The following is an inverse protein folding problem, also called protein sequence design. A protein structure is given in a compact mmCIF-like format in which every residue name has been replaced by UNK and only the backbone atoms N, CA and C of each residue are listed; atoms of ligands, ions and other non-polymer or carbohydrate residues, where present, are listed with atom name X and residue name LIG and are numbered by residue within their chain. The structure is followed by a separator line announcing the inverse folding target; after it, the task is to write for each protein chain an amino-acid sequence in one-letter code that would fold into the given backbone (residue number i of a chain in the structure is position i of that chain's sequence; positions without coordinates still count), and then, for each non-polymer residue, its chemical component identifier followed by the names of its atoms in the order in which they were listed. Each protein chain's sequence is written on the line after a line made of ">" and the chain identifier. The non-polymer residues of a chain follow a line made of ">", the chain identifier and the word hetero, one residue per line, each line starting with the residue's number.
data_IF_868091339122
#
_entry.id   IF_868091339122
#
_cell.length_a   1.000
_cell.length_b   1.000
_cell.length_c   1.000
_cell.angle_alpha   90.00
_cell.angle_beta   90.00
_cell.angle_gamma   90.00
#
_symmetry.space_group_name_H-M   'P 1'
#
loop_
_entity.id
_entity.type
_entity.pdbx_description
1 polymer ?
#
# COMPACT_ATOMS: atom_id res chain seq x y z
N UNK A 1 -58.59 2.90 -0.89
CA UNK A 1 -58.01 1.00 -0.41
C UNK A 1 -56.65 1.49 0.00
N UNK A 2 -56.67 1.39 1.95
CA UNK A 2 -56.58 0.97 2.66
C UNK A 2 -55.88 0.17 2.94
N UNK A 3 -54.46 0.27 3.57
CA UNK A 3 -53.86 -0.15 4.68
C UNK A 3 -53.31 0.44 5.31
N UNK A 4 -54.23 1.10 6.71
CA UNK A 4 -53.89 1.79 7.72
C UNK A 4 -52.86 0.74 8.35
N UNK A 5 -51.17 1.15 8.44
CA UNK A 5 -50.52 0.62 9.27
C UNK A 5 -50.83 0.38 10.30
N UNK A 6 -50.71 -0.53 11.38
CA UNK A 6 -50.90 -0.30 12.73
C UNK A 6 -50.45 1.02 13.59
N UNK A 7 -50.81 1.46 14.52
CA UNK A 7 -50.84 1.23 15.54
C UNK A 7 -49.33 2.44 15.85
N UNK A 8 -49.65 3.76 16.16
CA UNK A 8 -48.72 4.42 17.29
C UNK A 8 -48.10 3.76 18.09
N UNK A 9 -47.01 3.46 17.94
CA UNK A 9 -45.75 2.28 18.65
C UNK A 9 -45.88 2.82 20.12
N UNK A 10 -46.40 1.77 21.05
CA UNK A 10 -46.39 2.39 22.17
C UNK A 10 -45.01 3.27 22.52
N UNK A 11 -45.19 4.15 22.63
CA UNK A 11 -43.97 5.03 22.73
C UNK A 11 -43.98 5.29 24.42
N UNK A 12 -43.60 3.65 25.30
CA UNK A 12 -43.20 3.50 26.41
C UNK A 12 -42.82 2.47 26.60
N UNK A 13 -42.83 1.44 25.62
CA UNK A 13 -42.03 0.27 25.16
C UNK A 13 -40.68 0.84 24.85
N UNK A 14 -39.55 -0.04 25.04
CA UNK A 14 -38.24 -0.35 24.84
C UNK A 14 -37.64 0.83 25.14
N UNK A 15 -37.80 1.63 26.55
CA UNK A 15 -37.48 2.45 27.25
C UNK A 15 -37.13 2.52 28.62
N UNK A 16 -35.68 2.79 29.21
CA UNK A 16 -35.60 2.76 30.69
C UNK A 16 -36.58 3.55 31.77
N UNK A 17 -36.70 2.92 32.64
CA UNK A 17 -37.01 3.95 33.60
C UNK A 17 -36.29 4.28 34.92
N UNK A 18 -36.35 5.82 34.96
CA UNK A 18 -35.47 6.81 35.90
C UNK A 18 -36.00 7.16 36.98
N UNK A 19 -36.14 6.69 38.64
CA UNK A 19 -36.94 7.14 39.35
C UNK A 19 -35.79 8.94 39.72
N UNK A 20 -36.42 9.89 39.13
CA UNK A 20 -35.64 10.93 39.46
C UNK A 20 -35.38 11.59 40.95
N UNK A 21 -36.00 11.09 41.97
CA UNK A 21 -36.19 10.97 43.58
C UNK A 21 -34.91 9.89 43.85
N UNK A 22 -34.60 8.92 43.21
CA UNK A 22 -33.84 8.07 43.46
C UNK A 22 -32.54 8.36 43.19
N UNK A 23 -31.99 8.76 41.80
CA UNK A 23 -31.31 8.74 40.79
C UNK A 23 -30.81 7.51 40.14
N UNK A 24 -31.61 6.69 40.32
CA UNK A 24 -31.37 4.92 39.82
C UNK A 24 -32.48 4.87 38.73
N UNK A 25 -31.90 3.95 37.93
CA UNK A 25 -32.85 3.22 36.33
C UNK A 25 -33.06 2.00 37.30
N UNK A 26 -34.62 2.20 36.73
CA UNK A 26 -35.41 1.15 37.45
C UNK A 26 -35.51 -0.45 37.04
N UNK A 27 -35.30 0.06 35.85
CA UNK A 27 -35.43 -1.25 34.83
C UNK A 27 -36.06 -0.55 33.37
N UNK A 28 -35.92 -1.80 32.33
CA UNK A 28 -36.20 -1.24 30.97
C UNK A 28 -37.71 -1.83 30.95
N UNK A 29 -38.58 -1.57 30.91
CA UNK A 29 -39.68 -1.36 29.97
C UNK A 29 -39.92 -2.57 28.70
N UNK A 30 -40.67 -3.81 28.68
CA UNK A 30 -40.87 -4.79 28.13
C UNK A 30 -42.36 -4.64 27.43
N UNK A 31 -43.50 -4.22 28.31
CA UNK A 31 -44.76 -4.39 28.44
C UNK A 31 -45.64 -3.30 29.00
N UNK A 32 -46.35 -2.97 28.14
CA UNK A 32 -47.37 -1.75 28.81
C UNK A 32 -48.90 -1.99 28.86
N UNK A 33 -49.64 -2.07 30.45
CA UNK A 33 -50.97 -2.18 30.34
C UNK A 33 -51.45 -1.08 30.79
N UNK A 34 -53.03 -0.21 30.17
CA UNK A 34 -53.34 1.08 30.86
C UNK A 34 -54.58 -0.08 31.24
N UNK A 35 -54.71 0.70 32.68
CA UNK A 35 -55.98 0.58 33.46
C UNK A 35 -56.57 2.05 34.06
N UNK A 36 -58.28 1.91 33.53
CA UNK A 36 -58.83 2.82 33.88
C UNK A 36 -59.46 2.66 35.09
N UNK A 37 -59.12 3.30 36.55
CA UNK A 37 -60.31 3.20 37.91
C UNK A 37 -60.52 4.96 38.37
N UNK A 38 -61.97 4.97 38.34
CA UNK A 38 -62.42 5.98 38.36
C UNK A 38 -61.93 6.77 37.23
N UNK A 39 -62.36 8.15 37.54
CA UNK A 39 -61.42 9.27 36.71
C UNK A 39 -60.25 9.23 36.48
N UNK A 40 -59.57 8.27 36.35
CA UNK A 40 -57.84 8.13 36.40
C UNK A 40 -57.27 7.35 35.76
N UNK A 41 -56.38 7.69 34.70
CA UNK A 41 -55.85 6.71 34.05
C UNK A 41 -54.59 5.94 34.45
N UNK A 42 -54.15 4.77 34.39
CA UNK A 42 -52.89 4.28 35.26
C UNK A 42 -52.32 3.66 34.07
N UNK A 43 -50.40 3.83 34.34
CA UNK A 43 -49.91 2.48 33.35
C UNK A 43 -49.46 1.67 34.11
N UNK A 44 -49.32 0.70 33.86
CA UNK A 44 -48.59 -0.63 34.49
C UNK A 44 -47.20 -0.85 33.35
N UNK A 45 -46.52 -0.54 34.07
CA UNK A 45 -45.26 -0.74 33.45
C UNK A 45 -44.77 -2.45 33.62
N UNK A 46 -44.76 -3.40 32.61
CA UNK A 46 -43.99 -4.46 32.95
C UNK A 46 -42.02 -4.00 32.85
N UNK A 47 -41.15 -4.39 33.37
CA UNK A 47 -40.14 -4.15 33.67
C UNK A 47 -39.01 -5.28 33.77
N UNK A 48 -38.16 -5.26 33.11
CA UNK A 48 -37.04 -6.10 33.30
C UNK A 48 -36.18 -5.35 34.34
N UNK A 49 -35.49 -6.43 35.30
CA UNK A 49 -34.95 -5.69 36.62
C UNK A 49 -33.49 -5.10 35.46
N UNK A 50 -32.61 -4.69 35.65
CA UNK A 50 -31.18 -4.76 35.63
C UNK A 50 -30.21 -4.83 36.13
N UNK A 51 -29.48 -5.96 36.23
CA UNK A 51 -28.82 -6.27 37.54
C UNK A 51 -27.58 -6.12 36.81
N UNK A 52 -27.18 -5.49 37.37
CA UNK A 52 -25.21 -5.17 37.37
C UNK A 52 -24.48 -5.68 36.01
N UNK A 53 -24.22 -4.94 35.17
CA UNK A 53 -23.41 -5.84 33.62
C UNK A 53 -21.83 -6.13 34.03
N UNK A 54 -21.77 -6.60 35.54
CA UNK A 54 -20.43 -6.86 35.87
C UNK A 54 -20.18 -8.00 36.74
N UNK A 55 -20.85 -8.93 36.93
CA UNK A 55 -21.17 -10.80 37.33
C UNK A 55 -21.88 -10.89 37.13
N UNK A 56 -21.90 -12.35 36.38
CA UNK A 56 -22.92 -13.51 36.39
C UNK A 56 -23.85 -14.10 35.97
N UNK A 57 -24.39 -14.64 35.58
CA UNK A 57 -25.54 -14.87 34.68
C UNK A 57 -26.51 -15.51 35.95
N UNK A 58 -27.47 -14.77 36.32
CA UNK A 58 -28.79 -15.27 37.22
C UNK A 58 -29.78 -15.41 36.29
N UNK A 59 -30.12 -16.77 36.19
CA UNK A 59 -31.22 -16.94 35.00
C UNK A 59 -32.63 -16.49 35.21
N UNK A 60 -32.88 -15.89 36.78
CA UNK A 60 -34.13 -15.18 36.73
C UNK A 60 -34.12 -14.06 36.59
N UNK A 61 -35.37 -13.55 35.64
CA UNK A 61 -35.46 -12.22 35.22
C UNK A 61 -36.73 -11.81 35.72
N UNK A 62 -36.43 -11.27 37.07
CA UNK A 62 -37.19 -10.63 37.83
C UNK A 62 -38.11 -9.87 37.23
N UNK A 63 -39.49 -10.16 36.40
CA UNK A 63 -40.31 -9.29 35.47
C UNK A 63 -41.09 -8.20 36.78
N UNK A 64 -41.05 -7.01 37.56
CA UNK A 64 -41.34 -5.77 37.94
C UNK A 64 -42.31 -5.38 37.68
N UNK A 65 -43.88 -5.74 38.04
CA UNK A 65 -44.49 -4.39 37.65
C UNK A 65 -44.58 -3.21 38.30
N UNK A 66 -44.80 -2.11 37.74
CA UNK A 66 -44.63 -0.54 37.97
C UNK A 66 -46.47 0.25 37.89
N UNK A 67 -46.92 0.19 38.66
CA UNK A 67 -47.89 1.41 38.70
C UNK A 67 -48.07 2.77 38.52
N UNK A 68 -47.79 3.48 37.75
CA UNK A 68 -47.67 4.57 37.33
C UNK A 68 -48.71 5.78 37.20
N UNK A 69 -48.85 7.09 37.95
CA UNK A 69 -49.82 8.15 36.93
C UNK A 69 -49.06 8.75 35.70
N UNK A 70 -50.09 9.29 35.03
CA UNK A 70 -49.50 10.25 34.12
C UNK A 70 -48.78 11.83 34.80
N UNK A 71 -49.59 11.73 35.52
CA UNK A 71 -48.97 12.84 36.99
C UNK A 71 -47.13 12.69 37.49
N UNK A 72 -46.96 11.25 37.55
CA UNK A 72 -45.46 10.88 38.18
C UNK A 72 -44.97 10.76 36.99
N UNK A 73 -44.94 10.63 35.67
CA UNK A 73 -43.82 11.35 34.04
C UNK A 73 -43.60 12.57 34.33
N UNK A 74 -42.43 12.98 34.55
CA UNK A 74 -41.81 14.03 34.07
C UNK A 74 -41.27 14.34 32.95
N UNK A 75 -40.92 13.49 32.52
CA UNK A 75 -40.21 13.66 30.70
C UNK A 75 -39.99 12.14 30.47
N UNK A 76 -40.57 11.87 28.64
CA UNK A 76 -39.99 10.72 27.62
C UNK A 76 -39.76 10.99 26.70
N UNK A 77 -38.31 10.76 26.88
CA UNK A 77 -37.13 11.13 25.44
C UNK A 77 -37.46 10.06 24.78
N UNK A 78 -36.18 9.86 24.02
CA UNK A 78 -36.37 8.46 23.23
C UNK A 78 -36.22 7.39 23.43
N UNK A 79 -35.03 7.24 24.72
CA UNK A 79 -34.62 5.57 25.65
C UNK A 79 -35.28 5.77 26.26
N UNK A 80 -35.87 6.92 26.95
CA UNK A 80 -35.86 7.18 28.71
C UNK A 80 -37.59 7.70 29.10
N UNK A 81 -37.52 7.25 30.05
CA UNK A 81 -38.52 7.14 30.72
C UNK A 81 -38.60 8.50 32.17
N UNK A 82 -38.84 9.49 32.74
CA UNK A 82 -37.95 10.39 33.73
C UNK A 82 -39.40 10.32 34.85
N UNK A 83 -39.27 9.72 35.57
CA UNK A 83 -40.57 9.48 36.76
C UNK A 83 -39.91 10.23 38.16
N UNK A 84 -40.91 11.37 38.71
CA UNK A 84 -40.77 12.44 39.34
C UNK A 84 -41.28 12.03 40.64
N UNK A 85 -42.37 11.54 40.47
CA UNK A 85 -43.55 11.04 41.33
C UNK A 85 -44.58 12.57 42.17
N UNK A 86 -43.95 13.31 41.40
CA UNK A 86 -44.97 14.73 41.98
C UNK A 86 -43.59 15.40 43.21
N UNK A 87 -42.37 15.04 43.04
CA UNK A 87 -41.57 15.86 43.73
C UNK A 87 -40.25 16.13 43.13
N UNK A 88 -40.26 17.42 43.82
CA UNK A 88 -38.47 18.27 42.88
C UNK A 88 -37.77 17.71 43.39
N UNK A 89 -36.21 17.04 42.80
CA UNK A 89 -35.36 16.70 43.36
C UNK A 89 -34.82 17.72 44.34
N UNK A 90 -34.09 17.50 45.53
CA UNK A 90 -33.38 18.41 46.43
C UNK A 90 -32.73 19.07 45.48
N UNK A 91 -32.12 20.88 45.89
CA UNK A 91 -31.29 21.35 45.55
C UNK A 91 -29.74 21.04 45.04
N UNK A 92 -29.53 20.42 46.43
CA UNK A 92 -28.65 19.61 46.04
C UNK A 92 -27.96 18.14 44.87
N UNK A 93 -28.87 17.50 44.90
CA UNK A 93 -28.57 16.81 43.21
C UNK A 93 -28.84 17.67 42.47
N UNK A 94 -29.94 18.46 42.31
CA UNK A 94 -29.36 19.69 40.74
C UNK A 94 -28.27 19.86 40.66
N UNK A 95 -27.57 20.45 41.72
CA UNK A 95 -26.26 21.13 41.47
C UNK A 95 -25.64 20.21 41.11
N UNK A 96 -25.49 18.64 41.57
CA UNK A 96 -24.62 17.94 40.76
C UNK A 96 -24.41 16.95 39.80
N UNK A 97 -25.95 17.12 39.51
CA UNK A 97 -26.26 16.61 37.76
C UNK A 97 -26.17 18.02 36.99
N UNK A 98 -26.50 19.27 37.52
CA UNK A 98 -25.51 20.16 36.55
C UNK A 98 -23.74 20.10 36.72
N UNK A 99 -23.21 19.46 37.38
CA UNK A 99 -21.84 19.66 37.14
C UNK A 99 -21.28 18.35 36.42
N UNK A 100 -22.31 17.09 36.33
CA UNK A 100 -22.17 16.63 35.39
C UNK A 100 -22.42 16.37 34.41
N UNK A 101 -23.31 17.43 33.99
CA UNK A 101 -24.13 18.14 32.27
C UNK A 101 -22.62 18.92 31.88
N UNK A 102 -22.12 18.96 33.15
CA UNK A 102 -20.55 19.85 32.55
C UNK A 102 -19.53 19.12 32.38
N UNK A 103 -19.43 17.82 33.18
CA UNK A 103 -17.94 17.23 32.76
C UNK A 103 -18.54 16.61 31.83
N UNK A 104 -19.94 15.56 31.17
CA UNK A 104 -20.10 15.21 30.40
C UNK A 104 -20.17 15.93 28.57
N UNK A 105 -20.43 17.32 28.67
CA UNK A 105 -20.22 18.36 27.60
C UNK A 105 -18.85 18.08 27.48
N UNK A 106 -18.15 18.89 28.49
CA UNK A 106 -16.25 18.47 28.56
C UNK A 106 -16.06 17.33 27.62
N UNK A 107 -15.87 16.18 28.11
CA UNK A 107 -15.81 14.67 27.12
C UNK A 107 -16.09 14.31 25.93
N UNK A 108 -17.74 14.69 25.72
CA UNK A 108 -17.97 14.84 24.10
C UNK A 108 -17.16 15.92 23.39
N UNK A 109 -16.91 17.42 23.88
CA UNK A 109 -15.88 17.89 22.78
C UNK A 109 -14.83 17.54 22.73
N UNK A 110 -13.72 16.94 23.77
CA UNK A 110 -12.67 16.33 23.46
C UNK A 110 -12.86 14.79 22.44
N UNK A 111 -14.16 13.96 22.76
CA UNK A 111 -14.25 12.70 21.80
C UNK A 111 -14.38 13.79 20.36
N UNK A 112 -15.35 14.63 20.24
CA UNK A 112 -15.40 15.03 18.92
C UNK A 112 -14.04 15.49 18.64
N UNK A 113 -13.35 16.31 19.07
CA UNK A 113 -11.85 17.02 18.70
C UNK A 113 -10.80 15.39 18.51
N UNK A 114 -10.85 14.41 19.29
CA UNK A 114 -10.19 13.14 19.16
C UNK A 114 -10.72 12.47 17.90
N UNK A 115 -11.99 12.56 17.50
CA UNK A 115 -12.30 11.77 16.39
C UNK A 115 -11.89 13.06 14.76
N UNK A 116 -12.31 13.95 15.03
CA UNK A 116 -11.61 14.78 13.72
C UNK A 116 -10.03 14.35 13.87
N UNK A 117 -9.34 14.53 14.61
CA UNK A 117 -7.88 14.23 14.87
C UNK A 117 -7.73 12.68 14.10
N UNK A 118 -8.84 11.55 14.66
CA UNK A 118 -8.46 10.36 13.69
C UNK A 118 -8.97 10.69 12.28
N UNK A 119 -9.97 11.08 11.56
CA UNK A 119 -10.10 11.67 10.68
C UNK A 119 -9.16 12.07 9.34
N UNK A 120 -8.18 12.89 9.98
CA UNK A 120 -6.96 13.50 9.43
C UNK A 120 -5.95 12.43 9.50
N UNK A 121 -6.07 12.02 10.60
CA UNK A 121 -4.90 10.83 10.73
C UNK A 121 -4.73 9.81 9.50
N UNK A 122 -6.23 9.24 9.20
CA UNK A 122 -6.79 8.66 7.95
C UNK A 122 -6.17 9.00 6.75
N UNK A 123 -6.83 10.13 6.43
CA UNK A 123 -6.29 11.03 5.35
C UNK A 123 -5.28 10.94 4.98
N UNK A 124 -4.21 11.06 6.02
CA UNK A 124 -2.69 11.29 5.72
C UNK A 124 -2.17 10.11 5.36
N UNK A 125 -2.51 8.78 6.46
CA UNK A 125 -2.24 7.39 6.29
C UNK A 125 -2.35 7.36 4.45
N UNK A 126 -3.71 7.51 4.35
CA UNK A 126 -4.19 7.09 2.49
C UNK A 126 -3.45 7.50 1.84
N UNK A 127 -2.76 9.13 1.81
CA UNK A 127 -2.17 9.34 0.68
C UNK A 127 -1.03 9.25 0.79
N UNK A 128 -0.13 9.15 2.56
CA UNK A 128 1.49 8.46 2.16
C UNK A 128 1.08 6.83 1.68
N UNK A 129 0.18 6.24 1.81
CA UNK A 129 0.09 4.99 1.24
C UNK A 129 0.30 4.94 -0.55
N UNK A 130 -0.99 6.06 -0.86
CA UNK A 130 -0.48 6.13 -2.57
C UNK A 130 0.93 6.05 -2.82
N UNK A 131 1.81 7.29 -1.90
CA UNK A 131 3.18 7.69 -2.26
C UNK A 131 3.82 7.15 -2.20
N UNK A 132 3.57 5.71 -0.71
CA UNK A 132 4.54 4.64 -0.95
C UNK A 132 4.47 3.35 -2.12
N UNK A 133 3.38 3.62 -2.13
CA UNK A 133 2.55 2.22 -3.53
C UNK A 133 3.66 2.73 -5.05
N UNK A 134 3.43 4.67 -5.16
CA UNK A 134 4.02 4.58 -6.74
C UNK A 134 5.64 4.97 -6.29
N UNK A 135 6.08 5.37 -5.39
CA UNK A 135 7.43 5.06 -5.59
C UNK A 135 8.28 3.72 -5.44
N UNK A 136 7.28 2.70 -4.86
CA UNK A 136 7.69 1.05 -4.60
C UNK A 136 7.79 0.78 -6.56
N UNK A 137 6.60 1.34 -7.56
CA UNK A 137 6.51 1.00 -8.72
C UNK A 137 7.65 1.84 -9.76
N UNK A 138 8.09 2.81 -9.07
CA UNK A 138 9.57 3.76 -9.67
C UNK A 138 10.46 2.99 -9.50
N UNK A 139 11.06 2.49 -8.21
CA UNK A 139 11.96 1.13 -7.88
C UNK A 139 12.04 0.34 -8.71
N UNK A 140 11.02 -0.24 -8.92
CA UNK A 140 11.05 -1.58 -10.04
C UNK A 140 11.53 -1.14 -11.13
N UNK A 141 11.39 -0.12 -11.73
CA UNK A 141 11.71 0.16 -12.99
C UNK A 141 12.60 0.88 -12.78
N UNK A 142 13.30 1.02 -12.19
CA UNK A 142 14.84 1.53 -11.92
C UNK A 142 16.15 -0.14 -11.66
N UNK A 143 15.34 -0.85 -11.04
CA UNK A 143 15.92 -2.20 -10.98
C UNK A 143 15.56 -2.64 -12.58
N UNK A 144 14.84 -2.84 -13.06
CA UNK A 144 15.25 -3.42 -14.69
C UNK A 144 16.05 -2.51 -15.40
N UNK A 145 16.05 -1.15 -15.29
CA UNK A 145 16.83 -0.01 -15.64
C UNK A 145 18.44 -0.96 -15.46
N UNK A 146 18.37 -0.77 -13.86
CA UNK A 146 19.80 -1.24 -13.68
C UNK A 146 20.81 -2.67 -14.28
N UNK A 147 19.61 -3.61 -14.21
CA UNK A 147 19.91 -5.14 -14.81
C UNK A 147 20.26 -4.73 -16.51
N UNK A 148 19.34 -3.82 -17.25
CA UNK A 148 19.31 -3.77 -18.73
C UNK A 148 21.04 -3.12 -18.73
N UNK A 149 21.51 -2.41 -17.66
CA UNK A 149 22.65 -1.44 -17.99
C UNK A 149 23.99 -2.19 -17.49
N UNK A 150 23.64 -3.54 -16.83
CA UNK A 150 24.84 -4.33 -16.87
C UNK A 150 25.04 -5.08 -17.68
N UNK A 151 23.83 -5.54 -18.44
CA UNK A 151 23.68 -6.36 -19.42
C UNK A 151 24.87 -5.27 -20.80
N UNK A 152 24.14 -4.37 -21.34
CA UNK A 152 24.75 -3.51 -21.81
C UNK A 152 25.86 -3.24 -21.84
N UNK A 153 26.65 -3.11 -20.36
CA UNK A 153 27.81 -3.13 -19.95
C UNK A 153 28.90 -4.35 -20.84
N UNK A 154 28.64 -5.35 -19.90
CA UNK A 154 29.16 -6.62 -21.00
C UNK A 154 29.12 -6.66 -22.17
N UNK A 155 28.13 -6.59 -22.71
CA UNK A 155 28.10 -6.36 -24.18
C UNK A 155 29.10 -5.23 -24.68
N UNK A 156 29.08 -4.34 -24.45
CA UNK A 156 30.78 -3.34 -24.12
C UNK A 156 31.80 -3.92 -24.42
N UNK A 157 32.11 -4.45 -23.30
CA UNK A 157 33.20 -5.20 -23.04
C UNK A 157 33.37 -6.52 -23.61
N UNK A 158 32.95 -7.41 -24.07
CA UNK A 158 32.84 -8.18 -25.46
C UNK A 158 33.25 -7.76 -26.88
N UNK A 159 32.49 -6.63 -26.99
CA UNK A 159 32.85 -5.62 -28.49
C UNK A 159 34.26 -5.41 -28.09
N UNK A 160 34.45 -4.39 -26.86
CA UNK A 160 35.86 -4.48 -27.02
C UNK A 160 36.87 -5.17 -27.08
N UNK A 161 37.05 -6.80 -26.39
CA UNK A 161 37.58 -8.01 -26.68
C UNK A 161 37.72 -8.15 -28.32
N UNK A 162 36.26 -8.05 -28.88
CA UNK A 162 36.77 -8.31 -30.18
C UNK A 162 37.51 -7.59 -31.30
N UNK A 163 37.27 -6.32 -30.92
CA UNK A 163 38.09 -4.89 -31.63
C UNK A 163 39.72 -5.05 -31.33
N UNK A 164 39.92 -5.35 -30.13
CA UNK A 164 41.45 -5.59 -29.73
C UNK A 164 41.61 -7.01 -30.77
N UNK A 165 40.91 -7.62 -30.99
CA UNK A 165 41.12 -9.00 -31.78
C UNK A 165 41.46 -8.68 -33.24
N UNK A 166 40.40 -8.44 -33.44
CA UNK A 166 40.36 -7.16 -35.23
C UNK A 166 41.61 -6.33 -35.36
N UNK A 167 42.00 -5.59 -34.61
CA UNK A 167 43.08 -4.62 -34.51
C UNK A 167 44.42 -5.50 -34.80
N UNK A 168 44.57 -6.95 -34.06
CA UNK A 168 45.83 -7.56 -33.90
C UNK A 168 45.84 -8.86 -35.08
N UNK A 169 44.64 -9.12 -35.78
CA UNK A 169 44.76 -9.79 -37.15
C UNK A 169 44.78 -8.48 -37.88
N UNK A 170 44.66 -7.43 -37.82
CA UNK A 170 45.12 -6.39 -38.98
C UNK A 170 46.28 -6.05 -39.37
N UNK A 171 46.94 -6.21 -37.83
CA UNK A 171 48.46 -6.20 -38.08
C UNK A 171 49.37 -7.41 -38.53
N UNK A 172 48.80 -8.26 -38.21
CA UNK A 172 48.88 -10.21 -38.49
C UNK A 172 49.05 -10.26 -40.27
N UNK A 173 47.96 -9.33 -40.57
CA UNK A 173 47.79 -9.58 -42.47
C UNK A 173 48.39 -8.12 -42.79
N UNK A 174 49.03 -7.24 -42.27
CA UNK A 174 49.88 -6.32 -43.03
C UNK A 174 51.56 -6.91 -42.18
N UNK A 175 51.67 -7.63 -41.81
CA UNK A 175 52.97 -8.64 -41.58
C UNK A 175 52.89 -9.42 -42.70
N UNK A 176 52.24 -10.27 -42.82
CA UNK A 176 52.16 -11.33 -44.35
C UNK A 176 52.09 -10.75 -45.52
N UNK A 177 51.58 -9.40 -45.79
CA UNK A 177 51.62 -8.85 -46.61
C UNK A 177 53.12 -7.98 -47.06
N UNK A 178 54.01 -7.61 -45.74
CA UNK A 178 55.11 -7.40 -46.07
C UNK A 178 55.97 -8.31 -46.71
N UNK A 179 55.70 -9.53 -45.96
CA UNK A 179 56.65 -10.82 -46.44
C UNK A 179 56.38 -11.52 -47.91
N UNK A 180 55.19 -10.90 -48.33
CA UNK A 180 55.02 -11.10 -49.44
C UNK A 180 55.99 -10.38 -50.23
N UNK A 181 55.90 -9.03 -50.40
CA UNK A 181 56.13 -8.34 -50.96
C UNK A 181 57.82 -8.38 -51.22
N UNK A 182 58.21 -8.99 -49.95
CA UNK A 182 60.09 -9.44 -50.03
C UNK A 182 60.23 -10.60 -50.76
N UNK A 183 59.32 -11.84 -50.87
CA UNK A 183 59.62 -13.15 -51.20
C UNK A 183 59.14 -12.38 -52.68
N UNK A 184 58.27 -11.41 -53.62
CA UNK A 184 58.53 -11.05 -54.64
C UNK A 184 59.51 -10.54 -55.29
N UNK A 185 59.82 -9.64 -53.86
CA UNK A 185 61.86 -8.75 -54.57
C UNK A 185 62.83 -10.16 -54.83
N UNK A 186 62.30 -10.90 -53.70
CA UNK A 186 63.83 -12.09 -53.81
C UNK A 186 63.80 -12.94 -54.83
N UNK A 187 62.25 -13.03 -55.16
CA UNK A 187 62.19 -13.84 -56.62
C UNK A 187 62.37 -13.08 -57.69
N UNK A 188 62.34 -11.55 -57.93
CA UNK A 188 62.62 -11.63 -59.09
C UNK A 188 64.08 -10.81 -59.13
N UNK A 189 64.49 -10.85 -58.07
CA UNK A 189 66.38 -10.92 -58.41
C UNK A 189 66.69 -11.99 -58.50
N UNK A 190 66.44 -13.25 -58.33
CA UNK A 190 66.28 -15.08 -58.54
C UNK A 190 66.65 -14.69 -60.00
N UNK A 191 65.54 -14.51 -60.60
CA UNK A 191 64.93 -14.63 -61.97
C UNK A 191 65.98 -13.97 -62.62
N UNK A 192 66.67 -12.48 -62.39
CA UNK A 192 67.47 -11.59 -62.79
C UNK A 192 68.30 -12.33 -63.51
N UNK A 193 69.13 -12.83 -61.74
CA UNK A 193 70.19 -13.06 -61.68
C UNK A 193 70.63 -15.02 -62.65
N UNK A 194 69.43 -15.61 -62.58
CA UNK A 194 69.68 -17.33 -63.76
C UNK A 194 69.29 -16.91 -65.07
N UNK A 195 68.54 -15.85 -65.40
CA UNK A 195 68.57 -15.40 -66.59
C UNK A 195 69.55 -14.70 -67.08
N UNK A 196 70.45 -13.69 -66.60
CA UNK A 196 72.11 -13.30 -66.89
C UNK A 196 72.75 -14.54 -66.78
N UNK A 197 72.63 -15.31 -66.13
CA UNK A 197 73.94 -16.32 -66.00
C UNK A 197 73.67 -17.52 -67.19
N UNK A 198 72.24 -17.63 -67.22
CA UNK A 198 71.95 -18.30 -68.58
C UNK A 198 72.24 -18.06 -70.10
N UNK A 199 72.12 -16.25 -70.36
CA UNK A 199 72.72 -15.50 -71.39
C UNK A 199 73.52 -15.63 -71.13
N UNK A 200 74.69 -15.32 -70.49
CA UNK A 200 76.04 -15.57 -70.21
C UNK A 200 76.74 -16.72 -70.54
N UNK A 201 76.08 -17.86 -70.30
CA UNK A 201 76.64 -19.06 -70.49
C UNK A 201 76.35 -19.21 -71.89
N UNK A 202 75.25 -19.18 -72.93
CA UNK A 202 75.01 -19.30 -73.91
C UNK A 202 75.77 -18.23 -74.82
N UNK A 203 76.18 -17.06 -74.45
CA UNK A 203 76.77 -15.88 -75.17
C UNK A 203 78.40 -17.06 -74.86
N UNK A 204 78.54 -17.54 -73.91
CA UNK A 204 79.84 -17.85 -73.84
C UNK A 204 80.19 -19.17 -74.54
N UNK A 205 79.18 -19.89 -74.86
CA UNK A 205 78.92 -21.25 -75.41
C UNK A 205 79.33 -20.65 -76.85
N UNK A 206 78.30 -20.23 -77.59
CA UNK A 206 78.41 -19.31 -78.97
C UNK A 206 80.09 -18.86 -79.20
N UNK A 207 80.47 -17.96 -78.10
CA UNK A 207 82.20 -17.14 -78.38
C UNK A 207 82.93 -18.62 -78.62
N UNK A 208 82.77 -19.84 -77.52
CA UNK A 208 83.17 -20.86 -77.84
C UNK A 208 83.74 -21.62 -79.34
N UNK A 209 82.34 -21.80 -79.40
CA UNK A 209 82.06 -22.59 -80.54
C UNK A 209 82.57 -22.14 -81.82
N UNK A 210 82.38 -20.43 -81.95
CA UNK A 210 83.17 -19.52 -83.48
C UNK A 210 84.56 -19.33 -83.18
N UNK A 211 85.45 -19.98 -81.84
CA UNK A 211 86.61 -19.98 -81.43
C UNK A 211 87.27 -18.36 -81.47
N UNK A 212 85.85 -17.66 -81.52
CA UNK A 212 86.72 -16.24 -80.63
C UNK A 212 86.93 -15.45 -79.52
N UNK A 213 86.12 -16.40 -78.51
CA UNK A 213 87.07 -16.46 -77.05
C UNK A 213 88.65 -16.42 -77.25
N UNK A 214 88.87 -15.06 -76.58
CA UNK A 214 90.14 -14.92 -76.34
C UNK A 214 90.17 -15.40 -74.99
N UNK A 215 91.22 -16.11 -74.54
CA UNK A 215 92.10 -16.42 -73.73
C UNK A 215 93.03 -15.62 -73.15
N UNK A 216 92.55 -14.70 -72.37
CA UNK A 216 94.05 -14.06 -71.93
C UNK A 216 94.86 -14.77 -70.75
N UNK A 217 96.16 -15.03 -71.33
CA UNK A 217 96.57 -15.37 -70.30
C UNK A 217 97.58 -14.30 -69.68
N UNK A 218 97.77 -14.63 -68.45
CA UNK A 218 98.76 -13.52 -67.67
C UNK A 218 97.60 -13.25 -65.99
#
# INVERSE_FOLDING_TARGET
>A
MAEGGEAKANQLINKFVISLIEGKILGYVTDINVEVEGDQFYFILKMREIENLGKGQSMFSSEKKLKIRPSDIVNVGPDVIILGNGKVPPLREIERLNQIAEEYNSIVRELEAKERLIEKLKEENYELTKKLDELQRELRKLQVMEEDFEHLKEQLVRQEGQLEMAKDYIRLLEGLRHDIDKIKDDVDRLIQSQLEDVVRAIINEELNARGLKKTSFI
#
